data_IF_091772495730
#
_entry.id   IF_091772495730
#
_cell.length_a   1.000
_cell.length_b   1.000
_cell.length_c   1.000
_cell.angle_alpha   90.00
_cell.angle_beta   90.00
_cell.angle_gamma   90.00
#
_symmetry.space_group_name_H-M   'P 1'
#
loop_
_entity.id
_entity.type
_entity.pdbx_description
1 polymer ?
#
# COMPACT_ATOMS: atom_id res chain seq x y z
N UNK A 1 -26.79 -4.50 1.08
CA UNK A 1 -26.64 -5.40 -0.36
C UNK A 1 -26.75 -4.20 -1.01
N UNK A 2 -25.27 -3.22 -0.91
CA UNK A 2 -25.45 -2.00 -1.97
C UNK A 2 -24.75 -2.19 -3.37
N UNK A 3 -25.30 -1.72 -4.18
CA UNK A 3 -24.89 -1.94 -5.49
C UNK A 3 -23.43 -1.46 -5.58
N UNK A 4 -22.73 -2.74 -6.36
CA UNK A 4 -21.33 -2.32 -6.66
C UNK A 4 -21.22 -1.32 -8.20
N UNK A 5 -21.59 -0.52 -8.39
CA UNK A 5 -21.77 0.29 -9.72
C UNK A 5 -21.91 1.86 -8.94
N UNK A 6 -20.76 2.73 -9.40
CA UNK A 6 -20.62 4.14 -9.20
C UNK A 6 -22.32 4.70 -9.66
N UNK A 7 -22.97 5.62 -8.56
CA UNK A 7 -23.71 6.69 -9.27
C UNK A 7 -24.24 7.57 -10.45
N UNK A 8 -22.70 7.51 -10.90
CA UNK A 8 -22.48 8.52 -11.72
C UNK A 8 -22.73 7.85 -13.68
N UNK A 9 -22.46 6.17 -13.36
CA UNK A 9 -22.37 5.70 -14.41
C UNK A 9 -23.85 5.28 -15.06
N UNK A 10 -24.83 6.12 -14.46
CA UNK A 10 -26.13 6.25 -14.97
C UNK A 10 -26.32 6.85 -16.31
N UNK A 11 -26.45 5.88 -17.33
CA UNK A 11 -26.54 6.61 -18.59
C UNK A 11 -28.37 7.22 -18.56
N UNK A 12 -28.81 8.50 -18.83
CA UNK A 12 -30.26 9.25 -18.69
C UNK A 12 -30.76 9.16 -20.40
N UNK A 13 -31.29 8.49 -20.25
CA UNK A 13 -32.28 7.93 -21.79
C UNK A 13 -32.58 9.72 -22.21
N UNK A 14 -32.64 9.87 -23.07
CA UNK A 14 -32.97 11.13 -23.73
C UNK A 14 -34.49 11.44 -23.95
N UNK A 15 -35.54 12.30 -23.89
CA UNK A 15 -36.64 12.40 -23.40
C UNK A 15 -37.69 12.53 -24.51
N UNK A 16 -37.36 11.94 -25.48
CA UNK A 16 -38.31 11.79 -26.49
C UNK A 16 -39.11 10.28 -26.56
N UNK A 17 -38.78 9.70 -25.70
CA UNK A 17 -39.07 8.19 -25.91
C UNK A 17 -40.31 7.92 -24.65
N UNK A 18 -41.64 7.17 -25.44
CA UNK A 18 -42.90 6.87 -24.39
C UNK A 18 -41.88 6.30 -22.98
N UNK A 19 -42.71 6.47 -21.90
CA UNK A 19 -42.04 5.48 -20.82
C UNK A 19 -42.04 4.03 -20.78
N UNK A 20 -42.54 3.38 -21.37
CA UNK A 20 -42.47 2.11 -21.23
C UNK A 20 -41.28 1.80 -22.79
N UNK A 21 -41.16 2.59 -23.47
CA UNK A 21 -39.78 2.25 -24.18
C UNK A 21 -38.69 3.16 -23.58
N UNK A 22 -38.38 3.57 -22.71
CA UNK A 22 -37.18 4.35 -22.01
C UNK A 22 -37.23 2.82 -20.91
N UNK A 23 -38.08 2.01 -20.46
CA UNK A 23 -37.97 0.84 -19.84
C UNK A 23 -37.38 -0.02 -20.12
N UNK A 24 -37.89 -0.29 -21.42
CA UNK A 24 -37.06 -1.14 -22.13
C UNK A 24 -35.96 -1.04 -22.60
N UNK A 25 -35.03 0.08 -23.24
CA UNK A 25 -34.08 0.65 -23.34
C UNK A 25 -33.02 0.53 -22.31
N UNK A 26 -33.69 1.25 -20.88
CA UNK A 26 -33.04 0.89 -19.47
C UNK A 26 -32.17 -0.63 -19.31
N UNK A 27 -33.89 -1.73 -19.22
CA UNK A 27 -33.05 -2.92 -18.85
C UNK A 27 -32.12 -3.74 -20.13
N UNK A 28 -32.18 -3.74 -21.55
CA UNK A 28 -31.50 -4.12 -22.12
C UNK A 28 -30.00 -3.52 -22.46
N UNK A 29 -29.81 -2.05 -22.07
CA UNK A 29 -28.59 -1.36 -21.77
C UNK A 29 -27.96 -2.11 -20.75
N UNK A 30 -28.70 -2.10 -18.86
CA UNK A 30 -28.15 -2.63 -18.12
C UNK A 30 -27.50 -3.82 -17.95
N UNK A 31 -28.19 -4.90 -18.98
CA UNK A 31 -28.17 -6.49 -19.61
C UNK A 31 -27.24 -6.18 -20.41
N UNK A 32 -26.90 -5.55 -21.42
CA UNK A 32 -25.14 -5.45 -22.26
C UNK A 32 -24.06 -4.70 -21.20
N UNK A 33 -24.49 -4.01 -19.95
CA UNK A 33 -23.07 -3.33 -19.54
C UNK A 33 -23.00 -4.47 -18.47
N UNK A 34 -24.04 -5.14 -17.77
CA UNK A 34 -23.46 -6.40 -16.92
C UNK A 34 -23.40 -7.48 -17.57
N UNK A 35 -22.94 -7.83 -19.18
CA UNK A 35 -22.48 -8.50 -19.78
C UNK A 35 -21.28 -8.39 -20.02
N UNK A 36 -20.82 -7.33 -20.63
CA UNK A 36 -19.72 -6.69 -20.94
C UNK A 36 -18.60 -6.15 -19.57
N UNK A 37 -19.47 -6.11 -18.58
CA UNK A 37 -18.46 -6.34 -17.41
C UNK A 37 -18.49 -6.88 -16.88
N UNK A 38 -18.83 -8.11 -17.20
CA UNK A 38 -19.03 -9.16 -16.15
C UNK A 38 -17.53 -10.03 -16.89
N UNK A 39 -17.61 -10.16 -18.44
CA UNK A 39 -16.73 -10.31 -19.64
C UNK A 39 -15.51 -9.78 -19.60
N UNK A 40 -15.69 -8.11 -18.87
CA UNK A 40 -13.64 -7.81 -18.29
C UNK A 40 -13.47 -8.02 -17.36
N UNK A 41 -14.50 -8.65 -16.20
CA UNK A 41 -14.34 -8.94 -15.05
C UNK A 41 -13.34 -10.41 -15.00
N UNK A 42 -13.98 -11.25 -15.97
CA UNK A 42 -13.52 -13.01 -16.43
C UNK A 42 -12.24 -12.63 -16.34
N UNK A 43 -11.60 -11.49 -17.55
CA UNK A 43 -10.36 -11.37 -17.66
C UNK A 43 -9.63 -10.23 -16.92
N UNK A 44 -9.88 -9.68 -16.30
CA UNK A 44 -9.01 -8.60 -15.57
C UNK A 44 -8.99 -9.31 -14.18
N UNK A 45 -9.82 -9.91 -13.47
CA UNK A 45 -9.64 -10.83 -12.55
C UNK A 45 -8.20 -11.71 -11.80
N UNK A 46 -8.16 -12.55 -13.34
CA UNK A 46 -6.63 -13.52 -13.29
C UNK A 46 -5.67 -12.40 -13.87
N UNK A 47 -5.62 -11.46 -13.98
CA UNK A 47 -4.85 -10.69 -14.48
C UNK A 47 -4.03 -9.94 -13.11
N UNK A 48 -4.94 -9.68 -12.62
CA UNK A 48 -4.88 -9.03 -10.85
C UNK A 48 -4.07 -10.07 -10.15
N UNK A 49 -4.74 -11.39 -10.43
CA UNK A 49 -4.56 -12.31 -9.57
C UNK A 49 -2.82 -12.57 -9.89
N UNK A 50 -2.70 -12.49 -10.87
CA UNK A 50 -1.13 -13.10 -11.71
C UNK A 50 -0.14 -11.20 -11.33
N UNK A 51 -0.53 -10.66 -11.20
CA UNK A 51 0.23 -9.32 -11.14
C UNK A 51 0.53 -9.01 -9.54
N UNK A 52 -0.55 -9.52 -9.04
CA UNK A 52 -0.13 -9.30 -7.37
C UNK A 52 0.57 -10.58 -6.89
N UNK A 53 0.52 -11.87 -7.73
CA UNK A 53 1.68 -12.60 -7.41
C UNK A 53 2.75 -12.40 -7.36
N UNK A 54 2.91 -11.84 -8.58
CA UNK A 54 4.34 -11.24 -8.77
C UNK A 54 5.05 -10.27 -8.10
N UNK A 55 4.17 -9.59 -7.53
CA UNK A 55 4.44 -8.39 -6.79
C UNK A 55 5.19 -8.28 -5.19
N UNK A 56 3.96 -9.92 -4.85
CA UNK A 56 4.32 -10.37 -3.51
C UNK A 56 5.21 -11.23 -3.20
N UNK A 57 5.60 -12.02 -4.53
CA UNK A 57 6.50 -13.12 -3.89
C UNK A 57 7.96 -12.48 -4.70
N UNK A 58 8.27 -11.23 -4.66
CA UNK A 58 9.57 -10.36 -4.90
C UNK A 58 9.53 -9.05 -4.29
N UNK A 59 9.01 -8.85 -2.89
CA UNK A 59 9.30 -7.58 -2.65
C UNK A 59 10.86 -7.69 -1.75
N UNK A 60 11.40 -6.66 -2.37
CA UNK A 60 12.62 -5.67 -2.00
C UNK A 60 12.79 -5.00 -0.62
N UNK A 61 13.42 -4.97 0.02
CA UNK A 61 13.56 -3.99 0.85
C UNK A 61 14.65 -3.30 1.11
N UNK A 62 14.10 -1.91 1.26
CA UNK A 62 16.06 -0.87 1.43
C UNK A 62 16.32 -1.45 2.44
N UNK A 63 17.53 -1.46 2.81
CA UNK A 63 18.59 -1.12 4.01
C UNK A 63 18.46 -0.13 4.84
N UNK A 64 17.45 0.48 5.60
CA UNK A 64 17.38 1.70 6.51
C UNK A 64 17.14 1.33 7.59
N UNK A 65 18.16 0.71 8.66
CA UNK A 65 18.72 1.07 9.72
C UNK A 65 18.89 2.63 10.33
N UNK A 66 18.31 2.63 11.39
CA UNK A 66 18.58 3.86 12.11
C UNK A 66 18.81 3.53 13.44
N UNK A 67 18.74 2.83 14.06
CA UNK A 67 18.75 2.71 15.43
C UNK A 67 18.80 0.82 15.91
N UNK A 68 18.29 0.78 17.24
CA UNK A 68 18.83 -0.98 17.85
C UNK A 68 17.59 -1.67 17.05
N UNK A 69 16.70 -1.12 16.40
CA UNK A 69 15.73 -1.90 15.74
C UNK A 69 16.27 -2.92 14.09
N UNK A 70 17.37 -1.91 14.11
CA UNK A 70 18.39 -2.45 12.64
C UNK A 70 18.85 -3.76 12.98
N UNK A 71 19.74 -4.17 14.17
CA UNK A 71 20.35 -5.25 14.37
C UNK A 71 19.23 -6.45 14.17
N UNK A 72 18.18 -6.10 14.84
CA UNK A 72 16.87 -7.26 14.81
C UNK A 72 16.61 -7.28 13.37
N UNK A 73 16.12 -6.48 12.00
CA UNK A 73 16.52 -6.62 11.15
C UNK A 73 17.13 -7.51 10.13
N UNK A 74 18.40 -7.24 10.42
CA UNK A 74 19.63 -7.43 10.18
C UNK A 74 19.68 -9.45 10.51
N UNK A 75 18.81 -9.73 11.55
CA UNK A 75 18.60 -10.76 12.66
C UNK A 75 17.60 -11.46 11.77
N UNK A 76 16.85 -11.19 11.20
CA UNK A 76 15.67 -11.86 10.37
C UNK A 76 16.25 -11.83 9.08
N UNK A 77 16.92 -11.29 8.51
CA UNK A 77 18.05 -11.44 7.20
C UNK A 77 18.91 -12.67 7.72
N UNK A 78 19.51 -12.68 8.54
CA UNK A 78 20.77 -14.06 8.95
C UNK A 78 20.25 -15.83 8.50
N UNK A 79 20.70 -16.55 8.48
CA UNK A 79 20.38 -18.13 8.22
C UNK A 79 19.52 -18.40 8.93
N UNK A 80 19.17 -17.90 10.52
CA UNK A 80 18.15 -18.83 11.40
C UNK A 80 16.70 -18.23 10.67
N UNK A 81 16.52 -17.20 10.18
CA UNK A 81 15.55 -16.92 9.71
C UNK A 81 15.01 -16.90 8.30
N UNK A 82 16.32 -16.24 8.15
CA UNK A 82 16.02 -16.26 6.55
C UNK A 82 14.63 -15.89 5.64
N UNK A 83 14.75 -14.35 5.59
CA UNK A 83 13.97 -13.36 5.01
C UNK A 83 13.41 -13.33 3.84
N UNK A 84 14.53 -14.29 3.15
CA UNK A 84 14.72 -14.58 1.50
C UNK A 84 13.42 -15.77 1.05
N UNK A 85 13.29 -16.43 2.10
CA UNK A 85 12.26 -17.61 1.96
C UNK A 85 10.99 -16.90 1.21
N UNK A 86 10.66 -15.77 2.00
CA UNK A 86 9.88 -14.73 1.08
C UNK A 86 9.86 -13.87 0.38
N UNK A 87 10.85 -14.23 -0.84
CA UNK A 87 10.87 -13.50 -1.63
C UNK A 87 11.19 -11.47 -1.10
N UNK A 88 12.37 -11.90 -0.24
CA UNK A 88 11.95 -10.05 0.80
C UNK A 88 13.87 -10.03 0.60
N UNK A 89 14.63 -11.09 0.59
CA UNK A 89 15.98 -11.73 0.73
C UNK A 89 17.15 -10.40 0.01
N UNK A 90 16.48 -10.01 -1.13
CA UNK A 90 16.84 -9.03 -1.67
C UNK A 90 17.17 -7.08 -0.82
N UNK A 91 18.09 -7.14 0.21
CA UNK A 91 18.20 -5.81 0.64
C UNK A 91 18.81 -4.95 -0.30
N UNK A 92 18.02 -3.88 -0.90
CA UNK A 92 18.92 -2.80 -2.18
C UNK A 92 19.07 -1.97 -1.32
N UNK A 93 20.65 -1.93 -1.42
CA UNK A 93 21.47 0.18 -0.47
C UNK A 93 20.70 1.23 -1.66
N UNK A 94 19.72 1.36 -2.51
CA UNK A 94 19.22 2.51 -3.47
C UNK A 94 17.70 2.37 -3.34
N UNK A 95 16.80 3.48 -2.91
CA UNK A 95 15.78 3.54 -2.70
C UNK A 95 14.62 3.19 -4.28
N UNK A 96 15.74 3.55 -5.30
CA UNK A 96 15.14 3.42 -6.89
C UNK A 96 14.91 1.93 -7.08
N UNK A 97 15.42 1.22 -6.44
CA UNK A 97 15.49 -0.34 -7.03
C UNK A 97 14.51 -1.05 -5.63
N UNK A 98 14.37 0.15 -4.61
CA UNK A 98 13.68 -1.31 -3.51
C UNK A 98 11.91 -0.42 -3.72
N UNK A 99 11.27 -1.74 -3.46
CA UNK A 99 9.62 -1.27 -3.20
C UNK A 99 8.87 -1.48 -1.86
N UNK A 100 10.01 -1.87 -0.75
CA UNK A 100 9.28 -1.71 1.03
C UNK A 100 10.49 -1.18 1.23
N UNK A 101 10.28 -0.06 2.29
CA UNK A 101 11.07 0.70 3.54
C UNK A 101 10.32 0.46 4.47
N UNK A 102 11.35 -0.29 5.46
CA UNK A 102 11.32 -0.83 6.49
C UNK A 102 11.88 0.39 7.26
N UNK A 103 11.18 0.97 8.25
CA UNK A 103 11.79 1.72 9.15
C UNK A 103 12.04 1.19 10.47
N UNK A 104 13.34 0.93 10.24
CA UNK A 104 13.86 0.27 12.00
C UNK A 104 14.78 1.14 12.42
N UNK A 105 13.77 1.75 13.34
CA UNK A 105 14.03 2.12 14.79
C UNK A 105 13.86 3.73 14.78
N UNK A 106 14.69 4.50 15.46
CA UNK A 106 14.16 6.29 16.05
C UNK A 106 14.68 7.08 15.01
N UNK A 107 13.36 7.65 14.32
CA UNK A 107 13.63 8.87 13.58
C UNK A 107 13.91 10.14 14.03
N UNK A 108 14.33 10.76 14.31
CA UNK A 108 15.21 12.13 15.01
C UNK A 108 14.30 13.08 13.35
N UNK A 109 14.27 14.55 14.29
CA UNK A 109 13.64 15.49 13.31
C UNK A 109 14.63 16.07 12.19
N UNK A 110 15.99 15.69 12.54
CA UNK A 110 16.86 15.60 11.84
C UNK A 110 17.05 15.15 10.10
N UNK A 111 16.75 13.58 10.61
CA UNK A 111 16.27 12.46 9.65
C UNK A 111 14.98 12.92 8.81
N UNK A 112 14.15 12.61 9.81
CA UNK A 112 12.78 12.79 9.07
C UNK A 112 12.74 13.38 7.15
N UNK A 113 13.38 14.81 6.79
CA UNK A 113 12.79 15.34 5.82
C UNK A 113 14.05 14.16 4.80
N UNK A 114 14.86 13.72 5.27
CA UNK A 114 15.74 12.65 4.85
C UNK A 114 14.94 11.31 4.71
N UNK A 115 14.17 10.71 5.25
CA UNK A 115 13.20 9.77 5.56
C UNK A 115 12.04 9.91 4.20
N UNK A 116 11.35 11.05 4.26
CA UNK A 116 10.52 11.77 3.19
C UNK A 116 11.59 11.47 1.80
N UNK A 117 12.52 12.02 1.68
CA UNK A 117 13.02 12.27 0.18
C UNK A 117 13.60 10.64 0.10
N UNK A 118 13.81 10.07 1.01
CA UNK A 118 14.55 8.58 0.36
C UNK A 118 12.62 7.91 -0.22
N UNK A 119 11.98 8.19 0.75
CA UNK A 119 10.16 7.36 0.04
C UNK A 119 9.97 8.06 -1.34
N UNK A 120 10.31 9.33 -1.30
CA UNK A 120 9.33 9.76 -2.44
C UNK A 120 10.73 9.84 -3.57
N UNK A 121 11.38 9.12 -3.40
CA UNK A 121 12.35 8.46 -4.35
C UNK A 121 12.45 7.11 -4.92
N UNK A 122 11.29 6.13 -3.80
CA UNK A 122 10.90 5.33 -4.24
C UNK A 122 9.86 5.08 -5.63
N UNK A 123 10.17 3.84 -6.53
CA UNK A 123 8.88 3.58 -7.59
C UNK A 123 7.68 3.43 -6.97
N UNK A 124 6.52 3.62 -7.89
CA UNK A 124 5.33 3.02 -7.05
C UNK A 124 5.24 1.76 -7.82
N UNK A 125 4.81 0.61 -7.52
CA UNK A 125 4.22 0.51 -6.25
C UNK A 125 5.06 0.42 -5.00
N UNK A 126 4.75 1.06 -4.08
CA UNK A 126 6.12 1.06 -2.70
C UNK A 126 4.90 0.90 -1.44
N UNK A 127 5.61 0.20 -0.31
CA UNK A 127 5.31 0.45 0.81
C UNK A 127 6.03 0.61 1.83
N UNK A 128 5.42 0.81 3.06
CA UNK A 128 6.27 1.23 4.69
C UNK A 128 5.95 0.20 5.41
N UNK A 129 7.03 -0.24 6.25
CA UNK A 129 6.81 -0.94 7.34
C UNK A 129 7.19 -0.33 8.56
N UNK A 130 6.30 0.06 9.44
CA UNK A 130 6.94 0.91 10.65
C UNK A 130 7.62 -0.13 11.68
N UNK A 131 8.45 -0.20 12.11
CA UNK A 131 9.66 -1.38 12.51
C UNK A 131 10.41 -0.63 14.29
N UNK A 132 9.08 -0.88 15.21
CA UNK A 132 9.33 -0.63 16.75
C UNK A 132 8.49 0.72 17.76
N UNK A 133 9.09 0.39 18.38
CA UNK A 133 8.25 1.20 19.68
C UNK A 133 8.14 3.09 19.09
N UNK A 134 9.78 3.27 18.75
CA UNK A 134 9.96 4.42 18.56
C UNK A 134 9.15 5.03 17.27
N UNK A 135 9.06 4.13 16.33
CA UNK A 135 8.35 4.93 15.00
C UNK A 135 6.73 4.72 15.08
N UNK A 136 6.44 4.28 15.96
CA UNK A 136 5.15 4.44 16.29
C UNK A 136 4.45 5.72 16.69
N UNK A 137 4.96 6.11 18.16
CA UNK A 137 4.85 6.64 18.60
C UNK A 137 6.04 7.61 19.16
N UNK A 138 7.32 7.20 18.96
CA UNK A 138 8.54 7.91 19.83
C UNK A 138 9.03 6.65 20.89
N UNK A 139 8.24 5.89 20.94
CA UNK A 139 8.82 4.65 22.51
C UNK A 139 9.36 5.39 23.62
N UNK A 140 10.51 4.94 24.53
CA UNK A 140 10.65 5.59 25.37
C UNK A 140 11.38 6.77 25.74
N UNK A 141 11.29 7.60 23.86
CA UNK A 141 11.46 8.97 23.94
C UNK A 141 10.19 9.86 23.85
N UNK A 142 8.93 9.09 23.73
CA UNK A 142 7.81 10.10 23.48
C UNK A 142 7.90 10.53 24.98
N UNK A 143 8.33 11.14 26.36
CA UNK A 143 7.51 11.83 27.17
C UNK A 143 8.92 13.12 27.24
N UNK A 144 10.41 12.85 27.14
CA UNK A 144 11.08 13.92 27.40
C UNK A 144 12.08 13.62 26.12
N UNK A 145 11.88 13.19 24.98
CA UNK A 145 12.61 13.19 23.79
C UNK A 145 12.25 14.53 22.55
N UNK A 146 12.96 15.64 23.00
CA UNK A 146 12.22 16.59 22.27
C UNK A 146 13.03 16.64 20.76
N UNK A 147 14.13 15.76 20.54
CA UNK A 147 14.66 15.50 19.09
C UNK A 147 13.66 14.55 18.30
N UNK A 148 12.90 13.76 18.85
CA UNK A 148 12.47 12.27 18.45
C UNK A 148 11.35 12.97 17.62
N UNK A 149 10.51 12.44 16.39
CA UNK A 149 9.41 12.45 15.70
C UNK A 149 8.24 11.32 16.83
N UNK A 150 7.67 11.70 17.36
CA UNK A 150 6.37 11.12 17.91
C UNK A 150 5.35 10.00 16.51
N UNK A 151 5.63 9.24 15.88
CA UNK A 151 5.41 8.81 14.71
C UNK A 151 5.82 9.19 13.54
N UNK A 152 6.01 7.56 12.73
CA UNK A 152 6.67 7.91 11.35
C UNK A 152 5.87 8.42 10.75
N UNK A 153 4.43 7.87 11.02
CA UNK A 153 3.26 7.91 9.78
C UNK A 153 2.66 9.49 10.01
N UNK A 154 3.55 10.61 10.91
CA UNK A 154 3.61 12.14 10.48
C UNK A 154 4.47 12.83 9.45
N UNK A 155 5.12 11.71 8.95
CA UNK A 155 6.18 12.00 7.56
C UNK A 155 5.96 10.91 6.29
N UNK A 156 5.89 9.49 6.24
CA UNK A 156 5.81 8.97 5.56
C UNK A 156 4.41 7.98 5.84
N UNK A 157 3.53 7.87 4.78
CA UNK A 157 2.38 6.41 4.98
C UNK A 157 2.77 5.28 5.15
N UNK A 158 1.84 4.83 6.36
CA UNK A 158 2.76 3.55 6.86
C UNK A 158 1.72 2.15 6.72
N UNK A 159 1.91 1.25 6.49
CA UNK A 159 1.20 0.12 6.01
C UNK A 159 0.93 -0.81 6.63
N UNK A 160 2.48 -0.66 7.64
CA UNK A 160 1.90 -2.52 8.27
C UNK A 160 3.00 -1.69 9.78
N UNK A 161 2.33 -1.88 10.80
CA UNK A 161 2.84 -1.32 11.81
C UNK A 161 3.71 -2.67 12.94
N UNK A 162 4.82 -2.59 13.61
CA UNK A 162 5.47 -3.49 14.51
C UNK A 162 5.41 -2.75 15.68
N UNK A 163 5.12 -3.93 16.85
CA UNK A 163 5.37 -3.38 17.83
C UNK A 163 6.44 -3.71 18.50
N UNK A 164 7.76 -3.25 19.11
CA UNK A 164 8.42 -4.25 20.02
C UNK A 164 9.98 -3.38 20.43
N UNK A 165 10.49 -3.56 21.43
CA UNK A 165 11.71 -2.24 21.35
C UNK A 165 12.82 -3.44 21.92
N UNK A 166 13.47 -3.86 20.51
CA UNK A 166 13.37 -3.94 19.85
C UNK A 166 12.10 -5.63 19.36
N UNK A 167 11.37 -5.04 18.69
CA UNK A 167 10.08 -6.37 18.05
C UNK A 167 11.75 -7.60 17.87
N UNK A 168 10.97 -8.73 17.98
CA UNK A 168 11.67 -9.97 18.12
C UNK A 168 11.55 -10.01 16.60
N UNK A 169 13.07 -11.13 15.97
CA UNK A 169 12.65 -11.61 14.11
C UNK A 169 11.41 -11.95 13.60
N UNK A 170 11.06 -12.78 14.22
CA UNK A 170 9.55 -13.52 13.95
C UNK A 170 8.60 -12.84 13.53
N UNK A 171 8.47 -11.44 14.71
CA UNK A 171 7.16 -10.65 14.76
C UNK A 171 7.45 -9.90 12.84
N UNK A 172 8.88 -9.52 13.13
CA UNK A 172 8.70 -9.12 11.56
C UNK A 172 8.68 -9.65 10.45
N UNK A 173 9.05 -10.97 10.62
CA UNK A 173 8.42 -11.53 9.48
C UNK A 173 7.03 -11.96 9.37
N UNK A 174 5.90 -12.13 10.60
CA UNK A 174 4.70 -11.58 10.61
C UNK A 174 4.44 -10.47 9.79
N UNK A 175 4.71 -9.33 10.31
CA UNK A 175 4.50 -8.37 9.70
C UNK A 175 5.01 -8.52 8.18
N UNK A 176 5.56 -9.15 7.34
CA UNK A 176 6.43 -8.86 5.86
C UNK A 176 4.80 -10.11 5.67
N UNK A 177 4.62 -11.39 6.46
CA UNK A 177 3.23 -12.18 5.49
C UNK A 177 2.19 -11.34 5.57
N UNK A 178 1.14 -10.41 6.74
CA UNK A 178 0.47 -9.21 6.22
C UNK A 178 0.41 -8.20 5.24
N UNK A 179 2.06 -7.72 4.82
CA UNK A 179 2.43 -7.07 3.90
C UNK A 179 1.49 -7.57 2.71
N UNK A 180 2.13 -9.12 2.86
CA UNK A 180 1.83 -9.93 1.14
C UNK A 180 0.48 -10.21 1.21
N UNK A 181 -0.43 -10.67 2.20
CA UNK A 181 -1.68 -10.88 2.39
C UNK A 181 -2.60 -9.02 2.04
N UNK A 182 -2.05 -8.14 2.09
CA UNK A 182 -2.52 -6.39 2.05
C UNK A 182 -2.24 -6.42 0.52
N UNK A 183 -0.81 -6.92 -0.34
CA UNK A 183 -0.78 -6.29 -1.58
C UNK A 183 -1.90 -8.04 -2.39
N UNK A 184 -1.99 -8.57 -1.11
CA UNK A 184 -2.64 -10.06 -2.41
C UNK A 184 -4.26 -9.40 -2.65
N UNK A 185 -4.60 -8.46 -2.00
CA UNK A 185 -5.91 -7.97 -1.73
C UNK A 185 -6.29 -6.50 -2.28
N UNK A 186 -4.72 -6.29 -3.39
CA UNK A 186 -5.30 -4.78 -4.18
C UNK A 186 -5.80 -5.55 -5.73
N UNK A 187 -6.11 -4.77 -6.18
CA UNK A 187 -6.91 -4.63 -8.09
C UNK A 187 -6.26 -3.73 -8.47
N UNK A 188 -4.42 -4.03 -8.97
CA UNK A 188 -4.27 -2.84 -9.29
C UNK A 188 -4.92 -2.58 -11.40
N UNK A 189 -5.10 -3.67 -12.08
CA UNK A 189 -5.59 -3.57 -12.93
C UNK A 189 -7.22 -3.33 -13.38
N UNK A 190 -7.96 -3.74 -12.47
CA UNK A 190 -9.44 -2.96 -11.96
C UNK A 190 -9.72 -1.63 -11.10
N UNK A 191 -8.67 -1.37 -10.56
CA UNK A 191 -8.31 0.50 -10.37
C UNK A 191 -7.91 1.26 -11.44
N UNK A 192 -6.94 0.54 -12.75
CA UNK A 192 -6.49 1.14 -13.53
C UNK A 192 -7.75 1.39 -14.42
N UNK A 193 -8.79 0.42 -14.75
CA UNK A 193 -9.84 0.09 -15.59
C UNK A 193 -11.28 0.90 -15.00
N UNK A 194 -10.62 1.57 -13.72
CA UNK A 194 -12.13 2.58 -13.30
C UNK A 194 -13.44 1.42 -12.74
N UNK A 195 -13.64 -0.07 -12.70
CA UNK A 195 -14.00 -0.75 -12.39
C UNK A 195 -14.13 -1.26 -10.89
N UNK A 196 -13.39 -0.97 -10.33
CA UNK A 196 -12.90 -0.87 -8.99
C UNK A 196 -12.88 0.32 -8.01
N UNK A 197 -13.22 1.08 -7.31
CA UNK A 197 -13.16 1.86 -6.20
C UNK A 197 -11.98 1.58 -5.44
N UNK A 198 -10.73 2.32 -5.44
CA UNK A 198 -9.50 1.59 -4.91
C UNK A 198 -9.90 1.44 -3.40
N UNK A 199 -9.79 0.15 -2.80
CA UNK A 199 -10.51 0.13 -1.44
C UNK A 199 -9.24 0.98 -0.50
N UNK A 200 -8.13 1.16 -1.14
CA UNK A 200 -7.03 1.86 0.22
C UNK A 200 -6.71 3.28 -0.30
N UNK A 201 -7.71 3.65 -0.97
CA UNK A 201 -7.45 5.22 -1.71
C UNK A 201 -5.98 5.97 -1.93
N UNK A 202 -5.34 4.84 -2.23
CA UNK A 202 -3.95 5.53 -2.47
C UNK A 202 -3.92 6.28 -4.03
N UNK A 203 -4.85 5.77 -5.40
CA UNK A 203 -5.11 6.63 -6.15
C UNK A 203 -6.35 8.08 -5.93
N UNK A 204 -6.46 7.94 -4.63
CA UNK A 204 -7.12 9.29 -4.47
C UNK A 204 -6.03 9.70 -3.32
N UNK A 205 -4.86 10.26 -3.97
CA UNK A 205 -4.19 10.98 -3.05
C UNK A 205 -5.17 11.77 -1.70
N UNK A 206 -4.79 11.36 -0.87
CA UNK A 206 -4.86 11.51 0.63
C UNK A 206 -5.21 12.83 1.07
N UNK A 207 -6.51 13.09 1.27
CA UNK A 207 -6.70 15.34 1.27
C UNK A 207 -5.83 16.00 3.08
N UNK A 208 -5.53 14.24 3.31
CA UNK A 208 -4.20 14.78 4.75
C UNK A 208 -2.66 15.51 4.06
N UNK A 209 -2.51 14.63 2.67
CA UNK A 209 -0.88 14.99 2.27
C UNK A 209 -1.13 15.72 0.58
N UNK A 210 -1.78 16.84 0.89
CA UNK A 210 -1.43 17.35 -0.63
C UNK A 210 -0.69 17.06 -1.62
N UNK A 211 -0.58 17.06 -2.78
CA UNK A 211 0.79 16.92 -3.83
C UNK A 211 1.12 18.35 -3.59
N UNK A 212 2.37 18.03 -3.54
CA UNK A 212 3.07 19.58 -3.73
C UNK A 212 2.87 19.74 -5.01
N UNK A 213 2.07 21.08 -5.35
CA UNK A 213 1.90 21.45 -6.99
C UNK A 213 2.63 21.93 -6.71
N UNK A 214 3.18 21.67 -8.66
CA UNK A 214 4.34 21.92 -8.94
C UNK A 214 3.85 22.96 -9.42
N UNK A 215 5.25 24.40 -8.87
CA UNK A 215 5.35 25.31 -9.09
C UNK A 215 6.97 25.81 -8.66
#
# INVERSE_FOLDING_TARGET
MGSLLDPRLRYEVPADHSDRERERIRKELNEAIRKEGLDRALYVAPLDSIINWARLSSLWPMTFGLACCAIEMMATGASRYDIDRFGAGAFRATPRQADVMIVAGTVTYKMAPRVKRLFDQMPEPKYVIAMGACVLGGGPYSLHGYHVVKGVDKIVPVDVYVPGCPPRPETLLEALMRLQEKVRSEHPVAAKLGLYPDPLGRSVVDPRFPQATEN
#
